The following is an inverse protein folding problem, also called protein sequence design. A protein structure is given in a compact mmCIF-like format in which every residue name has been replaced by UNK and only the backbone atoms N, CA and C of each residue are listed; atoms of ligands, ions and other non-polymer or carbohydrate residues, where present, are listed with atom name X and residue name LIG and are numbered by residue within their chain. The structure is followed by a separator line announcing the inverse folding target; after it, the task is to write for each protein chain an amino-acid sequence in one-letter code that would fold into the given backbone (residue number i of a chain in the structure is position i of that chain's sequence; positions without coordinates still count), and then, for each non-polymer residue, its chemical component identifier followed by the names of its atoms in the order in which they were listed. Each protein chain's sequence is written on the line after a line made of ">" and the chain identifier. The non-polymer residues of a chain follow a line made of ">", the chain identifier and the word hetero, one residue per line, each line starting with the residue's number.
data_IF_528323827650
#
_entry.id   IF_528323827650
#
_cell.length_a   1.000
_cell.length_b   1.000
_cell.length_c   1.000
_cell.angle_alpha   90.00
_cell.angle_beta   90.00
_cell.angle_gamma   90.00
#
_symmetry.space_group_name_H-M   'P 1'
#
loop_
_entity.id
_entity.type
_entity.pdbx_description
1 polymer ?
#
# COMPACT_ATOMS: atom_id res chain seq x y z
N UNK A 1 19.62 4.90 1.61
CA UNK A 1 18.61 5.42 1.33
C UNK A 1 17.82 5.52 1.79
N UNK A 2 16.33 6.51 1.85
CA UNK A 2 14.80 6.15 2.16
C UNK A 2 14.85 6.41 0.42
N UNK A 3 14.86 5.52 -0.54
CA UNK A 3 14.00 6.40 -1.54
C UNK A 3 12.91 5.32 -2.51
N UNK A 4 13.03 3.98 -1.81
CA UNK A 4 12.03 3.24 -2.55
C UNK A 4 10.99 3.29 -1.40
N UNK A 5 9.90 3.62 -2.27
CA UNK A 5 8.38 4.07 -1.96
C UNK A 5 7.56 2.68 -2.06
N UNK A 6 6.98 2.42 -1.04
CA UNK A 6 5.90 1.43 -0.95
C UNK A 6 4.83 1.87 -0.64
N UNK A 7 3.26 1.24 -1.14
CA UNK A 7 2.35 1.67 -1.21
C UNK A 7 1.69 0.04 -0.17
N UNK A 8 1.01 0.35 1.33
CA UNK A 8 0.81 -0.55 1.70
C UNK A 8 -0.74 -0.24 1.69
N UNK A 9 -1.57 -1.59 1.60
CA UNK A 9 -3.05 -1.29 1.65
C UNK A 9 -3.50 -2.39 2.79
N UNK A 10 -3.93 -0.85 3.54
CA UNK A 10 -4.64 -1.52 4.59
C UNK A 10 -3.45 -1.33 6.31
N UNK A 11 -4.11 -0.55 7.39
CA UNK A 11 -3.62 -0.55 8.45
C UNK A 11 -4.38 -0.44 9.79
N UNK A 12 -4.66 -1.69 9.85
CA UNK A 12 -5.18 -2.38 10.69
C UNK A 12 -3.97 -2.94 11.34
N UNK A 13 -4.60 -3.30 12.91
CA UNK A 13 -3.75 -3.73 13.27
C UNK A 13 -2.45 -5.40 13.31
N UNK A 14 -2.91 -5.74 12.28
CA UNK A 14 -2.23 -7.26 11.65
C UNK A 14 -1.31 -6.46 10.47
N UNK A 15 -1.78 -5.25 9.75
CA UNK A 15 -0.66 -4.71 9.20
C UNK A 15 0.67 -3.99 9.82
N UNK A 16 0.49 -3.98 11.10
CA UNK A 16 1.70 -2.70 11.66
C UNK A 16 2.97 -3.37 11.78
N UNK A 17 2.70 -4.38 11.87
CA UNK A 17 4.27 -5.12 11.80
C UNK A 17 4.82 -4.74 10.75
N UNK A 18 3.79 -5.29 9.65
CA UNK A 18 4.70 -5.00 7.81
C UNK A 18 5.27 -3.74 7.90
N UNK A 19 4.22 -2.57 8.22
CA UNK A 19 5.02 -1.34 7.96
C UNK A 19 5.99 -1.04 8.52
N UNK A 20 5.96 -1.39 9.70
CA UNK A 20 7.44 -1.57 10.61
C UNK A 20 8.37 -2.34 10.23
N UNK A 21 8.28 -3.44 9.55
CA UNK A 21 9.32 -4.09 8.95
C UNK A 21 9.97 -2.98 7.51
N UNK A 22 8.74 -2.51 6.85
CA UNK A 22 9.29 -1.94 5.88
C UNK A 22 9.84 -0.79 6.11
N UNK A 23 9.49 -0.29 7.03
CA UNK A 23 10.17 1.24 7.43
C UNK A 23 11.83 0.66 7.84
N UNK A 24 12.32 -0.33 8.76
CA UNK A 24 12.89 -1.02 9.35
C UNK A 24 14.35 -1.34 7.95
N UNK A 25 13.53 -1.43 6.78
CA UNK A 25 13.76 -1.66 5.76
C UNK A 25 14.49 -0.21 5.49
N UNK A 26 14.18 0.69 5.30
CA UNK A 26 14.49 1.40 4.51
C UNK A 26 13.42 2.29 3.42
N UNK A 27 12.38 1.88 3.78
CA UNK A 27 11.31 2.03 2.54
C UNK A 27 10.52 3.14 2.95
N UNK A 28 9.93 4.17 2.58
CA UNK A 28 8.78 5.02 2.90
C UNK A 28 7.67 4.39 2.66
N UNK A 29 6.85 4.10 3.56
CA UNK A 29 5.86 3.81 3.83
C UNK A 29 4.35 4.72 3.91
N UNK A 30 3.63 4.27 2.46
CA UNK A 30 2.56 5.13 2.36
C UNK A 30 1.64 4.06 2.69
N UNK A 31 0.42 4.15 3.29
CA UNK A 31 -0.47 3.46 3.93
C UNK A 31 -1.53 3.97 3.61
N UNK A 32 -2.67 2.98 3.05
CA UNK A 32 -3.68 3.33 2.47
C UNK A 32 -5.05 2.75 3.66
N UNK A 33 -5.75 3.45 4.07
CA UNK A 33 -6.89 2.85 5.32
C UNK A 33 -7.85 4.32 4.99
N UNK A 34 -9.29 3.25 5.71
CA UNK A 34 -10.62 4.31 5.48
C UNK A 34 -10.81 4.85 6.84
N UNK A 35 -9.84 4.37 7.66
CA UNK A 35 -10.25 4.79 9.11
C UNK A 35 -8.78 5.43 9.40
N UNK A 36 -8.57 7.10 9.52
CA UNK A 36 -7.57 7.62 9.36
C UNK A 36 -7.15 7.40 11.15
N UNK A 37 -7.47 6.69 11.81
CA UNK A 37 -7.51 6.48 13.37
C UNK A 37 -6.62 4.98 13.76
N UNK A 38 -6.72 4.60 12.59
CA UNK A 38 -6.45 3.06 12.22
C UNK A 38 -4.84 3.12 12.98
N UNK A 39 -4.46 1.94 13.57
CA UNK A 39 -2.90 1.91 14.03
C UNK A 39 -2.04 2.10 13.08
N UNK A 40 -1.99 1.34 11.88
CA UNK A 40 -0.84 1.82 11.24
C UNK A 40 -0.94 3.18 9.91
N UNK A 41 -2.06 3.89 10.56
CA UNK A 41 -2.07 5.27 9.82
C UNK A 41 -1.47 5.82 10.68
N UNK A 42 -0.81 5.92 12.12
CA UNK A 42 -0.31 6.23 12.86
C UNK A 42 1.33 6.65 12.66
N UNK A 43 1.89 5.40 12.39
CA UNK A 43 3.11 4.86 11.83
C UNK A 43 4.00 5.07 10.69
N UNK A 44 2.28 5.71 9.56
CA UNK A 44 3.28 5.64 8.40
C UNK A 44 3.71 7.03 8.03
N UNK A 45 4.79 6.87 6.43
CA UNK A 45 5.15 7.59 6.65
C UNK A 45 4.01 9.23 5.88
N UNK A 46 3.70 8.36 5.38
CA UNK A 46 2.42 9.04 4.95
C UNK A 46 0.82 8.50 4.53
N UNK A 47 0.34 8.57 5.69
CA UNK A 47 -1.33 8.13 5.68
C UNK A 47 -2.14 8.99 4.59
N UNK A 48 -2.42 7.94 3.86
CA UNK A 48 -3.74 7.99 3.09
C UNK A 48 -4.87 7.30 3.56
N UNK A 49 -6.09 8.59 3.54
CA UNK A 49 -7.82 8.22 3.35
C UNK A 49 -8.25 7.32 2.22
N UNK A 50 -8.47 6.40 1.84
CA UNK A 50 -8.53 5.55 1.04
C UNK A 50 -9.22 4.16 1.08
N UNK A 51 -10.72 4.02 1.04
CA UNK A 51 -11.00 2.65 1.43
C UNK A 51 -10.30 1.78 0.68
N UNK A 52 -9.83 1.09 1.36
CA UNK A 52 -9.04 -0.25 0.66
C UNK A 52 -9.83 -1.33 -0.55
N UNK A 53 -11.23 -0.95 -0.28
CA UNK A 53 -12.13 -2.15 -0.90
C UNK A 53 -12.86 -1.11 -1.99
N UNK A 54 -12.52 0.27 -2.35
CA UNK A 54 -12.77 1.10 -3.14
C UNK A 54 -11.27 1.09 -4.54
N UNK A 55 -11.81 -0.11 -5.16
CA UNK A 55 -10.67 0.11 -6.02
C UNK A 55 -10.67 0.92 -7.11
N UNK A 56 -11.78 1.75 -7.62
CA UNK A 56 -11.39 2.31 -8.69
C UNK A 56 -10.71 4.07 -7.65
N UNK A 57 -10.85 4.01 -6.54
CA UNK A 57 -10.45 5.33 -5.26
C UNK A 57 -9.01 5.29 -5.08
N UNK A 58 -8.64 3.65 -4.87
CA UNK A 58 -7.08 3.79 -4.60
C UNK A 58 -6.53 3.62 -5.81
N UNK A 59 -6.97 3.43 -6.87
CA UNK A 59 -5.74 3.45 -8.27
C UNK A 59 -5.78 5.25 -8.40
N UNK A 60 -7.09 5.50 -8.23
CA UNK A 60 -6.93 7.71 -8.69
C UNK A 60 -5.37 7.87 -7.46
N UNK A 61 -5.92 7.45 -6.47
CA UNK A 61 -4.70 7.84 -5.20
C UNK A 61 -3.71 7.59 -5.72
N UNK A 62 -3.55 6.90 -6.13
CA UNK A 62 -2.03 5.81 -6.60
C UNK A 62 -1.48 6.50 -8.00
N UNK A 63 -2.21 6.86 -8.49
CA UNK A 63 -1.92 7.60 -10.27
C UNK A 63 -1.47 8.83 -9.83
N UNK A 64 -2.73 9.67 -8.65
CA UNK A 64 -1.92 11.05 -8.43
C UNK A 64 -0.49 10.92 -7.78
N UNK A 65 -0.58 10.19 -7.02
CA UNK A 65 1.04 9.80 -5.64
C UNK A 65 1.79 9.66 -7.06
N UNK A 66 2.10 8.88 -7.85
CA UNK A 66 2.72 8.24 -8.80
C UNK A 66 3.31 9.70 -10.03
N UNK A 67 2.62 10.72 -9.50
CA UNK A 67 2.83 11.94 -10.50
C UNK A 67 3.78 13.05 -9.63
N UNK A 68 3.89 12.83 -8.49
CA UNK A 68 4.67 13.11 -7.60
C UNK A 68 6.23 12.73 -7.02
N UNK A 69 5.87 11.55 -7.09
CA UNK A 69 7.26 10.22 -6.64
C UNK A 69 6.82 9.14 -6.98
N UNK A 70 8.15 8.52 -7.43
CA UNK A 70 8.23 7.05 -7.90
C UNK A 70 7.47 5.91 -6.89
N UNK A 71 6.60 4.91 -7.13
CA UNK A 71 6.04 4.34 -6.19
C UNK A 71 6.95 3.16 -7.08
N UNK A 72 7.74 2.04 -5.99
CA UNK A 72 8.34 0.79 -6.41
C UNK A 72 7.37 -0.59 -6.15
N UNK A 73 6.72 -0.61 -5.37
CA UNK A 73 5.75 -1.60 -5.01
C UNK A 73 4.96 -1.29 -4.67
N UNK A 74 3.68 -2.41 -4.17
CA UNK A 74 2.18 -2.37 -3.38
C UNK A 74 2.07 -3.90 -2.94
N UNK A 75 2.00 -4.03 -1.45
CA UNK A 75 1.30 -4.98 -0.63
C UNK A 75 0.59 -4.29 -0.27
N UNK A 76 0.00 -5.78 0.53
CA UNK A 76 -1.20 -5.80 1.59
C UNK A 76 -0.81 -6.93 2.53
N UNK A 77 -1.60 -7.13 3.66
CA UNK A 77 -0.98 -7.98 4.25
C UNK A 77 -2.30 -8.28 4.96
N UNK A 78 -3.16 -10.45 4.31
CA UNK A 78 -4.24 -10.25 4.66
C UNK A 78 -4.74 -10.63 3.16
N UNK A 79 -6.14 -10.96 3.11
CA UNK A 79 -6.82 -11.25 1.35
C UNK A 79 -7.77 -10.32 0.84
N UNK A 80 -8.40 -9.45 2.10
CA UNK A 80 -9.25 -8.87 1.52
C UNK A 80 -9.06 -7.72 0.72
N UNK A 81 -8.14 -7.12 0.19
CA UNK A 81 -7.18 -6.22 -0.50
C UNK A 81 -7.13 -6.66 -1.62
N UNK A 82 -6.68 -8.04 -1.65
CA UNK A 82 -5.72 -8.52 -3.17
C UNK A 82 -6.01 -8.33 -4.64
N UNK A 83 -7.47 -8.19 -4.36
CA UNK A 83 -8.04 -7.23 -5.93
C UNK A 83 -7.46 -5.90 -6.06
N UNK A 84 -7.42 -4.94 -4.76
CA UNK A 84 -7.25 -3.44 -4.57
C UNK A 84 -5.23 -3.56 -4.95
N UNK A 85 -4.29 -4.41 -4.66
CA UNK A 85 -3.45 -4.22 -4.84
C UNK A 85 -3.06 -4.58 -6.18
N UNK A 86 -3.64 -5.56 -6.91
CA UNK A 86 -3.30 -5.87 -8.46
C UNK A 86 -3.95 -4.96 -9.17
N UNK A 87 -4.77 -4.59 -8.81
CA UNK A 87 -5.12 -3.24 -9.63
C UNK A 87 -4.63 -1.77 -9.47
N UNK A 88 -3.80 -1.39 -8.24
CA UNK A 88 -3.25 -0.18 -8.10
C UNK A 88 -2.05 -0.47 -8.61
N UNK A 89 -1.01 -2.01 -8.46
CA UNK A 89 0.38 -2.53 -9.22
C UNK A 89 -0.06 -2.10 -10.50
N UNK A 90 -0.83 -2.92 -11.51
CA UNK A 90 -0.85 -2.52 -12.68
C UNK A 90 -1.35 -1.34 -12.91
N UNK A 91 -2.01 -0.36 -12.58
CA UNK A 91 -2.15 0.97 -13.20
C UNK A 91 -1.48 1.98 -12.97
N UNK A 92 -0.11 1.48 -12.37
CA UNK A 92 1.08 1.85 -11.97
C UNK A 92 2.47 1.15 -12.80
N UNK A 93 1.78 0.12 -13.04
CA UNK A 93 3.43 -0.36 -14.29
C UNK A 93 4.22 -1.37 -13.68
N UNK A 94 3.80 -1.54 -12.07
CA UNK A 94 4.77 -2.23 -11.25
C UNK A 94 4.86 -3.85 -11.53
N UNK A 95 5.81 -4.81 -11.30
CA UNK A 95 5.53 -5.93 -11.59
C UNK A 95 4.57 -6.69 -10.49
N UNK A 96 3.74 -7.16 -10.85
CA UNK A 96 2.39 -7.59 -10.01
C UNK A 96 2.78 -8.34 -8.47
N UNK A 97 2.71 -7.88 -7.62
CA UNK A 97 2.92 -8.44 -6.56
C UNK A 97 1.25 -9.49 -6.21
N UNK A 98 1.29 -10.10 -7.08
CA UNK A 98 -0.04 -11.22 -7.06
C UNK A 98 -0.17 -11.84 -6.63
N UNK A 99 -1.13 -12.04 -5.36
CA UNK A 99 -1.50 -12.70 -4.33
C UNK A 99 -1.26 -14.13 -4.79
N UNK A 100 -2.15 -14.47 -5.96
CA UNK A 100 -2.66 -15.31 -7.17
C UNK A 100 -1.43 -15.95 -6.98
N UNK A 101 -0.02 -15.28 -7.49
CA UNK A 101 0.80 -15.99 -7.97
C UNK A 101 1.63 -16.51 -6.74
N UNK A 102 1.54 -16.07 -5.61
CA UNK A 102 1.75 -16.88 -4.35
C UNK A 102 1.39 -17.81 -3.67
N UNK A 103 0.08 -18.61 -4.42
CA UNK A 103 0.05 -19.37 -4.09
C UNK A 103 -0.76 -20.08 -5.51
N UNK A 104 0.08 -20.06 -6.53
CA UNK A 104 -0.58 -20.81 -7.68
C UNK A 104 0.62 -21.83 -7.72
#
# INVERSE_FOLDING_TARGET
>A
MKNKKIIIIGAGLLQVPAIQIAQDMGLYAIVFDYNKDAHGMKIADLPMVVSTRDVDGSVRAARDLSKQMEINGVITVGTDASTTVAAVANALGLPGNRFEDAYA
#
